data_IF_864240617478
#
_entry.id   IF_864240617478
#
_cell.length_a   1.000
_cell.length_b   1.000
_cell.length_c   1.000
_cell.angle_alpha   90.00
_cell.angle_beta   90.00
_cell.angle_gamma   90.00
#
_symmetry.space_group_name_H-M   'P 1'
#
loop_
_entity.id
_entity.type
_entity.pdbx_description
1 polymer ?
#
# COMPACT_ATOMS: atom_id res chain seq x y z
N UNK A 1 62.05 42.04 -26.96
CA UNK A 1 62.36 40.69 -26.86
C UNK A 1 61.17 39.96 -26.45
N UNK A 2 61.21 38.66 -27.32
CA UNK A 2 60.35 37.59 -27.16
C UNK A 2 59.35 37.48 -25.75
N UNK A 3 58.09 37.39 -25.66
CA UNK A 3 56.66 36.32 -26.60
C UNK A 3 56.63 35.41 -24.99
N UNK A 4 55.69 34.52 -25.05
CA UNK A 4 55.32 32.77 -24.70
C UNK A 4 54.11 33.26 -24.02
N UNK A 5 53.09 33.09 -24.05
CA UNK A 5 52.27 31.64 -24.70
C UNK A 5 52.51 30.30 -23.12
N UNK A 6 51.50 30.04 -23.16
CA UNK A 6 49.81 29.27 -23.81
C UNK A 6 49.33 28.33 -22.54
N UNK A 7 48.24 28.72 -22.10
CA UNK A 7 46.94 27.65 -23.04
C UNK A 7 46.58 26.60 -21.78
N UNK A 8 45.28 26.49 -21.97
CA UNK A 8 44.55 25.51 -20.95
C UNK A 8 43.92 24.18 -21.89
N UNK A 9 44.16 23.17 -20.73
CA UNK A 9 43.70 21.85 -21.29
C UNK A 9 42.46 21.64 -21.18
N UNK A 10 41.80 21.16 -22.55
CA UNK A 10 40.39 20.75 -22.41
C UNK A 10 40.21 19.40 -22.45
N UNK A 11 39.38 19.01 -21.38
CA UNK A 11 39.25 17.23 -21.25
C UNK A 11 38.15 17.00 -22.23
N UNK A 12 38.78 15.96 -22.82
CA UNK A 12 37.96 15.86 -23.98
C UNK A 12 36.80 14.39 -24.12
N UNK A 13 35.91 14.66 -24.71
CA UNK A 13 34.86 13.27 -24.33
C UNK A 13 35.03 12.40 -25.26
N UNK A 14 35.01 11.15 -24.85
CA UNK A 14 34.99 10.00 -25.87
C UNK A 14 33.73 8.96 -25.92
N UNK A 15 33.17 9.45 -27.29
CA UNK A 15 32.10 8.50 -27.43
C UNK A 15 32.41 7.51 -28.38
N UNK A 16 32.22 6.17 -27.87
CA UNK A 16 32.64 4.98 -28.54
C UNK A 16 31.42 4.35 -29.07
N UNK A 17 31.78 4.68 -30.32
CA UNK A 17 30.44 4.14 -31.13
C UNK A 17 31.27 2.87 -31.78
N UNK A 18 30.67 1.38 -31.75
CA UNK A 18 30.78 -0.06 -32.34
C UNK A 18 29.65 -0.30 -32.97
N UNK A 19 29.83 -0.49 -34.41
CA UNK A 19 29.12 -1.43 -35.53
C UNK A 19 29.11 -2.64 -35.24
N UNK A 20 27.34 -2.75 -35.47
CA UNK A 20 27.13 -4.73 -36.06
C UNK A 20 27.77 -5.33 -36.61
N UNK A 21 27.33 -6.49 -36.19
CA UNK A 21 27.81 -7.55 -36.37
C UNK A 21 26.37 -9.49 -36.36
N UNK A 22 25.86 -9.76 -37.30
CA UNK A 22 25.23 -10.84 -37.25
C UNK A 22 25.13 -11.86 -36.32
N UNK A 23 23.61 -11.89 -36.37
CA UNK A 23 22.93 -13.51 -36.62
C UNK A 23 23.95 -14.48 -35.87
N UNK A 24 23.16 -14.98 -34.12
CA UNK A 24 23.36 -16.87 -34.00
C UNK A 24 21.69 -17.03 -33.62
N UNK A 25 21.00 -17.73 -34.85
CA UNK A 25 19.92 -18.66 -34.51
C UNK A 25 20.23 -20.19 -33.26
N UNK A 26 20.09 -19.63 -32.10
CA UNK A 26 20.05 -20.90 -30.98
C UNK A 26 19.44 -21.12 -29.72
N UNK A 27 18.74 -22.32 -29.62
CA UNK A 27 17.16 -22.39 -28.88
C UNK A 27 17.70 -21.93 -27.53
N UNK A 28 16.47 -21.58 -27.19
CA UNK A 28 15.97 -21.15 -25.73
C UNK A 28 15.52 -22.21 -25.25
N UNK A 29 16.10 -22.91 -24.47
CA UNK A 29 15.54 -24.45 -23.76
C UNK A 29 15.08 -23.31 -22.58
N UNK A 30 13.87 -24.08 -22.40
CA UNK A 30 12.64 -23.32 -21.16
C UNK A 30 12.86 -24.29 -20.73
N UNK A 31 13.57 -24.10 -19.45
CA UNK A 31 14.46 -25.45 -18.30
C UNK A 31 13.08 -25.26 -17.92
N UNK A 32 11.94 -25.72 -18.00
CA UNK A 32 10.48 -26.33 -16.98
C UNK A 32 10.83 -26.43 -15.81
N UNK A 33 10.32 -25.76 -14.69
CA UNK A 33 10.65 -26.10 -13.13
C UNK A 33 8.93 -26.83 -12.83
N UNK A 34 8.52 -27.45 -13.57
CA UNK A 34 7.08 -28.08 -12.89
C UNK A 34 7.27 -29.50 -12.52
N UNK A 35 7.66 -30.27 -11.23
CA UNK A 35 7.41 -31.61 -10.83
C UNK A 35 6.59 -30.70 -9.57
N UNK A 36 5.58 -31.80 -8.69
CA UNK A 36 5.34 -33.40 -9.25
C UNK A 36 3.79 -33.22 -8.99
N UNK A 37 3.08 -34.11 -10.22
CA UNK A 37 1.81 -34.57 -9.92
C UNK A 37 1.66 -36.02 -9.18
N UNK A 38 1.86 -36.19 -7.93
CA UNK A 38 1.50 -37.73 -7.63
C UNK A 38 0.37 -37.98 -6.67
N UNK A 39 -0.68 -38.75 -7.46
CA UNK A 39 -0.73 -39.69 -7.19
C UNK A 39 -1.75 -40.02 -5.54
N UNK A 40 -2.81 -39.93 -5.27
CA UNK A 40 -4.04 -40.45 -4.51
C UNK A 40 -5.19 -41.12 -4.89
N UNK A 41 -5.47 -41.58 -5.70
CA UNK A 41 -6.53 -42.66 -5.76
C UNK A 41 -7.39 -43.52 -5.30
N UNK A 42 -8.12 -44.13 -4.86
CA UNK A 42 -8.81 -45.00 -3.61
C UNK A 42 -9.76 -44.35 -2.79
N UNK A 43 -10.57 -44.48 -1.59
CA UNK A 43 -11.69 -45.26 -2.50
C UNK A 43 -12.60 -45.13 -0.70
N UNK A 44 -13.91 -44.91 -1.39
CA UNK A 44 -15.17 -45.84 -0.50
C UNK A 44 -16.07 -44.67 -0.61
N UNK A 45 -17.26 -45.81 -0.23
CA UNK A 45 -18.73 -44.77 -0.99
C UNK A 45 -19.51 -44.55 -0.06
N UNK A 46 -20.73 -43.87 0.21
CA UNK A 46 -21.86 -44.50 0.39
C UNK A 46 -22.45 -43.41 1.76
N UNK A 47 -23.13 -42.27 2.30
CA UNK A 47 -24.58 -42.38 3.05
C UNK A 47 -25.15 -40.96 2.66
N UNK A 48 -26.33 -41.78 3.23
CA UNK A 48 -27.27 -41.29 2.30
C UNK A 48 -28.22 -40.52 3.47
N UNK A 49 -28.83 -39.45 3.34
CA UNK A 49 -30.24 -39.14 3.40
C UNK A 49 -30.67 -38.95 5.44
N UNK A 50 -31.13 -37.98 5.75
CA UNK A 50 -32.18 -37.56 6.53
C UNK A 50 -31.33 -36.20 7.77
N UNK A 51 -32.34 -35.71 8.05
CA UNK A 51 -33.63 -34.64 8.31
C UNK A 51 -33.28 -33.24 8.79
N UNK A 52 -34.21 -32.81 7.84
CA UNK A 52 -34.83 -31.48 8.31
C UNK A 52 -34.19 -30.51 9.36
N UNK A 53 -33.62 -29.42 9.04
CA UNK A 53 -33.67 -28.16 10.45
C UNK A 53 -34.95 -26.87 10.01
N UNK A 54 -35.29 -26.41 10.60
CA UNK A 54 -36.32 -25.37 10.13
C UNK A 54 -35.55 -24.05 9.84
N UNK A 55 -36.13 -23.47 8.77
CA UNK A 55 -35.58 -22.20 8.04
C UNK A 55 -35.88 -21.27 9.26
N UNK A 56 -34.85 -20.45 10.25
CA UNK A 56 -35.11 -19.46 10.16
C UNK A 56 -35.03 -18.25 9.77
N UNK A 57 -36.32 -17.18 8.95
CA UNK A 57 -35.62 -16.18 8.57
C UNK A 57 -35.06 -15.36 9.33
N UNK A 58 -34.08 -14.64 9.56
CA UNK A 58 -34.09 -13.35 9.71
C UNK A 58 -33.67 -12.22 8.16
N UNK A 59 -34.69 -11.93 8.35
CA UNK A 59 -34.68 -10.93 7.50
C UNK A 59 -33.79 -9.38 8.16
N UNK A 60 -32.65 -9.24 7.89
CA UNK A 60 -31.90 -7.92 7.62
C UNK A 60 -32.26 -7.73 6.47
N UNK A 61 -32.82 -6.68 6.40
CA UNK A 61 -33.16 -5.23 5.64
C UNK A 61 -31.89 -4.62 5.48
N UNK A 62 -30.54 -4.66 4.73
CA UNK A 62 -29.83 -4.00 4.40
C UNK A 62 -29.50 -3.44 3.08
N UNK A 63 -29.52 -2.67 1.98
CA UNK A 63 -29.52 -1.91 1.12
C UNK A 63 -28.84 -2.84 -0.21
N UNK A 64 -29.46 -3.49 -0.76
CA UNK A 64 -28.86 -4.47 -1.85
C UNK A 64 -27.86 -3.53 -2.81
N UNK A 65 -26.49 -3.02 -2.18
CA UNK A 65 -25.66 -3.24 -3.43
C UNK A 65 -25.53 -4.65 -3.98
N UNK A 66 -25.83 -4.84 -5.57
CA UNK A 66 -25.87 -6.24 -5.64
C UNK A 66 -24.20 -6.47 -5.77
N UNK A 67 -24.08 -7.07 -5.27
CA UNK A 67 -22.73 -8.15 -5.39
C UNK A 67 -21.87 -8.68 -6.32
N UNK A 68 -20.84 -7.21 -6.98
CA UNK A 68 -20.48 -7.84 -8.12
C UNK A 68 -19.48 -8.82 -8.09
N UNK A 69 -20.54 -9.81 -9.01
CA UNK A 69 -20.19 -11.37 -9.29
C UNK A 69 -18.88 -11.11 -10.07
N UNK A 70 -17.83 -11.15 -9.49
CA UNK A 70 -16.42 -11.17 -10.20
C UNK A 70 -15.36 -11.01 -9.23
N UNK A 71 -15.91 -9.81 -7.69
CA UNK A 71 -14.90 -8.97 -7.68
C UNK A 71 -14.07 -9.64 -6.43
N UNK A 72 -12.82 -9.94 -6.48
CA UNK A 72 -11.87 -11.06 -6.22
C UNK A 72 -11.28 -9.97 -5.02
N UNK A 73 -11.62 -9.95 -3.69
CA UNK A 73 -10.92 -9.07 -2.52
C UNK A 73 -9.70 -10.10 -1.29
N UNK A 74 -9.37 -9.17 -0.89
CA UNK A 74 -8.56 -9.61 0.61
C UNK A 74 -8.06 -8.43 1.22
N UNK A 75 -8.26 -8.28 2.37
CA UNK A 75 -7.59 -7.03 3.40
C UNK A 75 -6.85 -7.55 4.70
N UNK A 76 -6.41 -6.73 4.82
CA UNK A 76 -5.15 -7.25 5.51
C UNK A 76 -4.04 -5.82 6.33
N UNK A 77 -4.13 -5.93 8.00
CA UNK A 77 -3.19 -4.78 8.91
C UNK A 77 -1.80 -5.53 8.62
N UNK A 78 -0.92 -4.69 8.36
CA UNK A 78 0.54 -4.53 8.02
C UNK A 78 1.45 -3.67 9.42
N UNK A 79 1.85 -4.72 10.13
CA UNK A 79 2.52 -4.10 11.28
C UNK A 79 3.63 -3.50 10.74
N UNK A 80 3.65 -2.30 9.55
CA UNK A 80 4.36 -1.00 9.14
C UNK A 80 3.60 0.19 8.80
N UNK A 81 4.58 0.97 9.63
CA UNK A 81 3.89 2.30 8.92
C UNK A 81 3.90 2.89 7.58
N UNK A 82 2.59 3.75 7.00
CA UNK A 82 2.30 3.87 5.73
C UNK A 82 3.71 4.55 5.06
N UNK A 83 4.35 5.08 5.84
CA UNK A 83 5.76 5.57 5.00
C UNK A 83 6.58 4.53 4.34
N UNK A 84 6.51 3.66 5.13
CA UNK A 84 7.25 2.26 4.48
C UNK A 84 6.48 1.23 3.31
N UNK A 85 4.93 1.37 3.77
CA UNK A 85 4.37 -0.03 2.98
C UNK A 85 3.99 1.04 1.81
N UNK A 86 3.60 2.08 1.52
CA UNK A 86 3.57 2.68 0.21
C UNK A 86 4.59 2.68 -0.44
N UNK A 87 5.57 3.59 -0.67
CA UNK A 87 6.85 2.95 -1.59
C UNK A 87 7.11 1.58 -1.91
N UNK A 88 6.81 0.71 -1.02
CA UNK A 88 7.32 -0.62 -0.94
C UNK A 88 6.55 -1.79 -2.16
N UNK A 89 5.01 -0.98 -1.71
CA UNK A 89 3.87 -1.58 -2.64
C UNK A 89 4.02 -1.30 -4.10
N UNK A 90 4.50 -0.11 -4.20
CA UNK A 90 4.31 0.59 -5.35
C UNK A 90 5.71 -0.45 -6.58
N UNK A 91 6.60 -0.56 -5.87
CA UNK A 91 7.91 -1.26 -5.89
C UNK A 91 7.88 -2.78 -6.17
N UNK A 92 7.00 -3.69 -4.77
CA UNK A 92 6.50 -4.74 -5.36
C UNK A 92 5.52 -4.98 -6.23
N UNK A 93 4.74 -3.98 -7.04
CA UNK A 93 4.08 -4.00 -8.17
C UNK A 93 4.83 -4.10 -9.22
N UNK A 94 5.99 -3.54 -9.30
CA UNK A 94 6.24 -2.67 -10.83
C UNK A 94 7.46 -3.70 -10.78
N UNK A 95 7.89 -3.79 -10.27
CA UNK A 95 9.44 -4.72 -9.99
C UNK A 95 9.25 -6.03 -9.95
N UNK A 96 8.85 -6.29 -8.52
CA UNK A 96 9.18 -8.26 -8.26
C UNK A 96 7.55 -8.27 -9.15
N UNK A 97 6.73 -8.06 -9.44
CA UNK A 97 5.52 -8.78 -10.28
C UNK A 97 5.69 -8.58 -11.61
N UNK A 98 5.54 -7.48 -12.17
CA UNK A 98 6.15 -6.98 -13.34
C UNK A 98 4.93 -6.17 -13.73
N UNK A 99 3.59 -5.76 -12.39
CA UNK A 99 2.39 -4.91 -13.54
C UNK A 99 2.59 -3.82 -13.75
N UNK A 100 1.53 -3.58 -14.39
CA UNK A 100 1.52 -1.83 -15.04
C UNK A 100 1.37 -1.34 -13.98
N UNK A 101 1.61 -0.45 -13.50
CA UNK A 101 0.53 0.98 -12.90
C UNK A 101 0.05 1.67 -13.72
N UNK A 102 -1.26 1.44 -13.74
CA UNK A 102 -1.91 2.88 -14.58
C UNK A 102 -2.25 3.94 -13.65
N UNK A 103 -2.67 4.23 -12.88
CA UNK A 103 -2.76 5.14 -11.65
C UNK A 103 -2.32 4.67 -10.57
N UNK A 104 -1.95 5.89 -9.85
CA UNK A 104 -1.33 6.06 -7.51
C UNK A 104 -1.65 7.35 -7.84
N UNK A 105 -2.28 7.57 -6.47
CA UNK A 105 -2.33 8.63 -5.39
C UNK A 105 -1.88 8.63 -4.01
N UNK A 106 -0.71 8.94 -3.71
CA UNK A 106 -0.54 8.53 -2.22
C UNK A 106 -1.09 9.20 -1.22
N UNK A 107 -1.83 10.54 -1.48
CA UNK A 107 -2.71 11.09 -0.39
C UNK A 107 -3.89 10.46 -0.57
N UNK A 108 -4.35 10.42 -1.56
CA UNK A 108 -5.86 9.26 -1.31
C UNK A 108 -6.05 7.65 -1.05
N UNK A 109 -4.60 7.06 -0.95
CA UNK A 109 -4.02 6.02 -0.75
C UNK A 109 -4.64 4.61 -1.31
N UNK A 110 -4.38 4.62 -3.01
CA UNK A 110 -4.76 3.81 -3.58
C UNK A 110 -3.77 3.81 -5.24
N UNK A 111 -3.11 2.34 -5.47
CA UNK A 111 -3.05 2.07 -6.33
C UNK A 111 -3.40 1.42 -7.91
N UNK A 112 -4.40 1.84 -9.08
CA UNK A 112 -4.46 0.92 -9.93
C UNK A 112 -3.47 0.15 -10.63
N UNK A 113 -4.02 -0.94 -10.79
CA UNK A 113 -2.96 -1.58 -12.20
C UNK A 113 -3.64 -2.61 -13.08
N UNK A 114 -2.86 -3.08 -14.07
CA UNK A 114 -3.25 -4.40 -15.05
C UNK A 114 -2.12 -5.21 -14.45
N UNK A 115 -2.55 -6.79 -14.62
CA UNK A 115 -1.69 -8.02 -14.40
C UNK A 115 -2.41 -9.25 -15.40
N UNK A 116 -1.18 -9.87 -16.03
CA UNK A 116 -1.54 -11.06 -16.35
C UNK A 116 -2.64 -11.94 -16.09
N UNK A 117 -3.61 -12.58 -16.76
CA UNK A 117 -4.16 -13.66 -16.37
C UNK A 117 -4.14 -14.82 -17.72
N UNK A 118 -3.66 -15.87 -17.41
CA UNK A 118 -3.15 -16.96 -18.17
C UNK A 118 -2.00 -16.65 -19.40
N UNK A 119 -2.10 -17.84 -20.27
CA UNK A 119 -0.66 -17.73 -20.96
C UNK A 119 -1.71 -16.82 -22.18
N UNK A 120 -2.90 -16.14 -22.52
CA UNK A 120 -3.15 -16.17 -23.46
C UNK A 120 -3.40 -14.77 -24.01
N UNK A 121 -2.42 -14.14 -23.32
CA UNK A 121 -1.73 -12.41 -22.96
C UNK A 121 -3.44 -11.44 -22.96
N UNK A 122 -4.30 -12.09 -21.76
CA UNK A 122 -5.72 -11.12 -21.46
C UNK A 122 -4.60 -10.90 -20.25
N UNK A 123 -5.71 -9.57 -20.35
CA UNK A 123 -5.15 -8.74 -19.04
C UNK A 123 -6.25 -8.32 -18.07
N UNK A 124 -6.00 -8.48 -16.38
CA UNK A 124 -7.12 -8.27 -15.58
C UNK A 124 -6.66 -7.42 -15.23
N UNK A 125 -7.29 -6.22 -14.36
CA UNK A 125 -7.26 -4.72 -13.54
C UNK A 125 -7.43 -5.26 -12.02
N UNK A 126 -6.81 -4.40 -11.72
CA UNK A 126 -6.56 -5.04 -10.14
C UNK A 126 -6.48 -3.46 -9.15
N UNK A 127 -6.60 -3.07 -8.14
CA UNK A 127 -6.44 -2.02 -7.24
C UNK A 127 -5.98 -2.61 -5.49
N UNK A 128 -4.50 -1.60 -5.20
CA UNK A 128 -4.49 -1.74 -3.85
C UNK A 128 -5.09 -0.17 -3.23
N UNK A 129 -5.45 -0.36 -1.91
CA UNK A 129 -5.99 0.51 -1.04
C UNK A 129 -5.14 0.16 0.02
N UNK A 130 -4.89 1.64 0.34
CA UNK A 130 -3.73 1.63 1.55
C UNK A 130 -4.10 2.82 2.72
N UNK A 131 -4.37 2.23 4.11
CA UNK A 131 -5.25 3.36 5.05
C UNK A 131 -4.15 3.37 6.10
N UNK A 132 -3.46 4.60 6.26
CA UNK A 132 -2.72 4.27 7.83
C UNK A 132 -3.65 4.06 9.03
N UNK A 133 -3.23 3.33 10.23
CA UNK A 133 -3.66 2.71 11.18
C UNK A 133 -2.76 2.35 12.01
N UNK A 134 -4.16 1.71 13.53
CA UNK A 134 -3.06 1.68 14.88
C UNK A 134 -3.38 -0.04 14.55
N UNK A 135 -2.59 -1.14 14.90
CA UNK A 135 -2.43 -2.39 15.07
C UNK A 135 -3.44 -2.75 16.54
N UNK A 136 -3.67 -3.82 16.82
CA UNK A 136 -4.09 -4.09 18.38
C UNK A 136 -3.21 -3.99 19.44
N UNK A 137 -1.66 -3.55 19.75
CA UNK A 137 -1.05 -3.10 20.40
C UNK A 137 -0.38 -1.98 20.23
N UNK A 138 -1.33 -0.82 19.05
CA UNK A 138 -1.33 0.23 19.11
C UNK A 138 0.13 1.04 18.37
N UNK A 139 0.72 0.23 17.94
CA UNK A 139 1.73 0.30 16.47
C UNK A 139 0.92 0.88 15.35
N UNK A 140 2.14 2.13 14.61
CA UNK A 140 1.47 2.60 13.57
C UNK A 140 1.82 1.23 12.21
N UNK A 141 0.95 1.38 11.77
CA UNK A 141 0.47 0.15 11.10
C UNK A 141 -0.26 0.47 9.43
N UNK A 142 -0.63 -0.51 8.37
CA UNK A 142 -1.17 -0.14 7.77
C UNK A 142 -2.54 -1.20 7.15
N UNK A 143 -3.59 -0.53 7.31
CA UNK A 143 -4.45 -1.35 6.65
C UNK A 143 -4.59 -1.73 4.92
N UNK A 144 -4.70 -2.49 4.50
CA UNK A 144 -4.31 -3.04 2.53
C UNK A 144 -5.24 -3.94 2.60
N UNK A 145 -6.11 -2.86 1.30
CA UNK A 145 -7.14 -4.00 0.66
C UNK A 145 -6.39 -4.52 -0.72
N UNK A 146 -6.86 -5.50 -1.31
CA UNK A 146 -6.15 -5.89 -2.78
C UNK A 146 -7.53 -6.08 -3.13
N UNK A 147 -7.87 -5.74 -4.57
CA UNK A 147 -9.25 -6.65 -5.42
C UNK A 147 -8.89 -6.55 -6.70
N UNK A 148 -9.27 -7.25 -7.26
CA UNK A 148 -8.88 -7.96 -8.85
C UNK A 148 -10.28 -8.83 -9.43
N UNK A 149 -10.35 -7.96 -10.22
CA UNK A 149 -11.53 -8.47 -11.48
C UNK A 149 -10.93 -9.72 -12.25
N UNK A 150 -10.73 -10.31 -11.97
CA UNK A 150 -10.31 -11.75 -12.69
C UNK A 150 -8.85 -12.56 -12.34
N UNK A 151 -8.56 -13.23 -12.59
CA UNK A 151 -7.24 -14.40 -12.36
C UNK A 151 -7.79 -15.25 -11.33
N UNK A 152 -6.69 -16.33 -10.77
CA UNK A 152 -6.70 -16.98 -9.92
C UNK A 152 -7.42 -16.58 -8.26
N UNK A 153 -8.63 -17.44 -7.66
CA UNK A 153 -9.30 -16.45 -6.66
C UNK A 153 -8.23 -16.65 -5.54
N UNK A 154 -6.46 -16.96 -5.69
CA UNK A 154 -5.93 -16.79 -4.12
C UNK A 154 -4.89 -15.49 -4.62
N UNK A 155 -5.34 -14.96 -6.13
CA UNK A 155 -4.23 -13.85 -6.52
C UNK A 155 -4.06 -12.71 -5.37
N UNK A 156 -5.36 -12.38 -5.05
CA UNK A 156 -5.62 -11.15 -4.21
C UNK A 156 -4.63 -11.33 -2.51
N UNK A 157 -4.63 -12.57 -2.05
CA UNK A 157 -4.03 -12.98 -1.36
C UNK A 157 -2.63 -13.36 -1.03
N UNK A 158 -2.34 -13.88 -2.84
CA UNK A 158 -0.96 -13.94 -2.76
C UNK A 158 -0.07 -12.30 -2.87
N UNK A 159 -0.94 -11.52 -3.13
CA UNK A 159 -0.22 -9.80 -3.38
C UNK A 159 -0.09 -9.30 -1.77
N UNK A 160 -1.50 -10.07 -1.17
CA UNK A 160 -0.88 -8.79 0.60
C UNK A 160 0.23 -9.75 1.05
N UNK A 161 0.29 -11.15 1.17
CA UNK A 161 1.15 -12.09 1.53
C UNK A 161 2.72 -11.67 1.21
N UNK A 162 2.88 -11.75 -0.58
CA UNK A 162 4.47 -11.34 -1.25
C UNK A 162 5.05 -9.74 -0.93
N UNK A 163 3.89 -8.78 -0.42
CA UNK A 163 3.42 -7.70 -0.16
C UNK A 163 4.58 -7.55 1.49
N UNK A 164 3.69 -8.71 1.99
CA UNK A 164 4.51 -8.80 3.59
C UNK A 164 5.87 -8.97 4.07
N UNK A 165 6.07 -10.11 2.83
CA UNK A 165 7.16 -10.20 2.92
C UNK A 165 8.48 -9.71 2.32
N UNK A 166 8.09 -9.06 1.34
CA UNK A 166 8.85 -8.03 0.58
C UNK A 166 9.20 -7.02 1.88
N UNK A 167 8.16 -6.24 2.34
CA UNK A 167 8.85 -5.59 3.42
C UNK A 167 9.11 -5.80 4.79
N UNK A 168 8.97 -7.23 5.34
CA UNK A 168 10.12 -7.83 5.92
C UNK A 168 11.13 -7.84 5.76
N UNK A 169 11.52 -8.36 4.39
CA UNK A 169 12.90 -8.55 3.84
C UNK A 169 13.57 -7.22 3.94
N UNK A 170 13.02 -6.01 3.58
CA UNK A 170 13.75 -4.51 3.32
C UNK A 170 13.89 -3.94 4.38
N UNK A 171 12.54 -3.57 5.39
CA UNK A 171 12.91 -2.99 6.90
C UNK A 171 12.95 -4.16 7.65
N UNK A 172 13.22 -5.67 7.64
CA UNK A 172 13.47 -6.54 8.77
C UNK A 172 12.23 -6.70 9.62
N UNK A 173 12.36 -6.72 11.02
CA UNK A 173 11.28 -7.31 11.98
C UNK A 173 10.48 -6.01 12.17
N UNK A 174 9.03 -5.59 12.02
CA UNK A 174 8.17 -4.87 12.93
C UNK A 174 8.84 -4.46 13.74
N UNK A 175 8.91 -2.83 14.13
CA UNK A 175 9.16 -2.06 14.99
C UNK A 175 8.85 -2.36 16.66
N UNK A 176 8.73 -2.85 17.35
CA UNK A 176 7.93 -3.44 18.78
C UNK A 176 7.21 -2.32 19.05
N UNK A 177 6.30 -2.95 19.37
CA UNK A 177 4.61 -2.17 20.43
C UNK A 177 5.33 -1.60 20.99
N UNK A 178 4.40 -0.47 20.98
CA UNK A 178 4.38 0.40 22.22
C UNK A 178 4.38 -0.10 23.54
N UNK A 179 5.28 0.20 24.41
CA UNK A 179 4.88 -0.19 25.57
C UNK A 179 3.52 0.49 26.24
N UNK A 180 2.67 -0.34 27.01
CA UNK A 180 1.38 0.06 27.28
C UNK A 180 1.66 1.12 28.61
N UNK A 181 1.78 2.66 28.57
CA UNK A 181 1.43 3.64 29.42
C UNK A 181 0.87 3.28 30.45
N UNK A 182 1.74 2.78 32.13
CA UNK A 182 0.63 2.30 33.22
C UNK A 182 -0.53 3.56 32.96
N UNK A 183 -1.33 3.24 33.83
CA UNK A 183 -2.62 3.70 33.84
C UNK A 183 -2.47 4.83 34.72
N UNK A 184 -2.71 5.91 34.94
CA UNK A 184 -2.32 7.19 35.84
C UNK A 184 -2.87 6.93 37.07
N UNK A 185 -2.75 6.71 37.82
CA UNK A 185 -3.50 6.26 39.18
C UNK A 185 -4.93 7.12 39.64
N UNK A 186 -5.82 7.23 39.71
CA UNK A 186 -6.54 7.58 39.86
C UNK A 186 -6.71 8.89 40.95
N UNK A 187 -6.59 10.24 40.03
CA UNK A 187 -6.48 10.91 40.96
C UNK A 187 -7.72 11.04 42.23
N UNK A 188 -7.15 11.05 43.53
CA UNK A 188 -8.11 11.34 44.76
C UNK A 188 -8.70 12.57 44.54
N UNK A 189 -10.15 12.02 45.21
CA UNK A 189 -11.43 12.99 45.12
C UNK A 189 -10.71 13.89 46.40
N UNK A 190 -10.00 15.32 46.11
CA UNK A 190 -10.43 16.25 46.92
C UNK A 190 -11.00 17.28 46.76
N UNK A 191 -12.45 17.15 47.08
CA UNK A 191 -13.29 18.04 47.45
C UNK A 191 -13.18 19.51 47.92
N UNK A 192 -14.02 20.26 47.51
CA UNK A 192 -13.76 21.95 47.24
C UNK A 192 -14.11 22.99 48.77
N UNK A 193 -13.11 23.90 48.73
CA UNK A 193 -13.56 24.78 49.56
C UNK A 193 -12.48 25.86 49.73
N UNK A 194 -12.70 27.26 48.89
CA UNK A 194 -11.88 28.49 49.24
C UNK A 194 -11.94 29.53 48.13
N UNK A 195 -13.04 30.09 49.36
CA UNK A 195 -13.58 31.43 48.60
C UNK A 195 -12.63 31.78 48.44
N UNK A 196 -12.33 33.29 47.55
CA UNK A 196 -12.02 34.15 47.54
C UNK A 196 -11.59 35.26 46.47
N UNK A 197 -12.66 36.54 47.27
CA UNK A 197 -13.24 37.22 46.09
C UNK A 197 -12.24 38.41 45.69
N UNK A 198 -11.55 38.69 44.85
CA UNK A 198 -11.42 40.20 44.66
C UNK A 198 -10.40 40.23 43.02
N UNK A 199 -11.56 40.62 42.42
CA UNK A 199 -11.43 42.15 41.67
C UNK A 199 -10.03 42.71 41.05
N UNK A 200 -10.56 43.37 39.68
CA UNK A 200 -9.74 43.62 38.86
C UNK A 200 -10.22 43.28 37.16
N UNK A 201 -10.63 43.98 36.60
CA UNK A 201 -10.55 45.52 35.41
C UNK A 201 -9.36 45.18 35.33
N UNK A 202 -8.88 44.98 33.87
CA UNK A 202 -9.58 46.27 32.55
C UNK A 202 -9.65 45.29 31.22
N UNK A 203 -10.85 45.03 30.49
CA UNK A 203 -11.10 45.79 29.62
C UNK A 203 -9.96 46.64 28.74
N UNK A 204 -9.72 45.73 27.98
CA UNK A 204 -9.39 47.09 26.49
C UNK A 204 -9.32 45.50 25.58
N UNK A 205 -10.69 45.29 24.38
CA UNK A 205 -10.16 44.84 23.38
C UNK A 205 -10.23 46.53 22.43
N UNK A 206 -9.45 46.51 21.33
CA UNK A 206 -10.11 46.81 20.20
C UNK A 206 -9.32 46.19 18.75
N UNK A 207 -9.99 46.00 18.02
CA UNK A 207 -10.01 45.76 16.59
C UNK A 207 -9.24 46.84 16.50
N UNK A 208 -8.73 46.20 15.26
CA UNK A 208 -8.33 47.11 13.54
C UNK A 208 -7.75 45.75 12.90
N UNK A 209 -8.30 46.18 11.66
CA UNK A 209 -7.01 45.44 10.41
C UNK A 209 -6.71 46.38 9.30
N UNK A 210 -5.58 46.13 8.83
CA UNK A 210 -4.78 47.11 7.92
C UNK A 210 -5.17 46.60 6.73
N UNK A 211 -5.90 46.69 5.79
CA UNK A 211 -5.80 47.68 4.71
C UNK A 211 -5.06 47.34 3.27
N UNK A 212 -6.38 46.80 2.41
CA UNK A 212 -5.74 46.98 0.76
C UNK A 212 -4.28 47.93 0.33
N UNK A 213 -4.04 47.83 -0.74
CA UNK A 213 -3.76 48.98 -1.86
C UNK A 213 -1.97 48.41 -2.53
N UNK A 214 -2.37 47.71 -3.20
CA UNK A 214 -1.04 47.26 -3.89
C UNK A 214 -0.50 47.65 -4.96
N UNK A 215 -1.14 48.42 -5.92
CA UNK A 215 -1.31 49.36 -7.12
C UNK A 215 -0.20 47.96 -8.14
N UNK A 216 -0.82 48.54 -9.46
CA UNK A 216 -0.45 48.56 -11.10
C UNK A 216 1.07 48.12 -11.21
N UNK A 217 1.20 47.07 -11.81
CA UNK A 217 2.35 47.99 -13.19
C UNK A 217 2.12 47.06 -14.60
N UNK A 218 1.84 47.73 -15.23
CA UNK A 218 1.65 47.27 -16.77
C UNK A 218 3.27 47.31 -17.34
N UNK A 219 3.04 46.04 -18.81
CA UNK A 219 4.53 46.11 -19.16
C UNK A 219 3.96 44.67 -19.97
#
# INVERSE_FOLDING_TARGET
>A
MARGAAAGIRRACRRGRWLSGAALVGGFAVAAWWSDPQAWAAGAPGQSFGTERPQVSTSTDTARGEPRTGELGQTRVLPYPMEHVWPTAVRYLRVDRGYTIVDRDPDAGFILFDFPIGPDDRTGRGSVELFATKDASGRASANVSVSTDGGPLHLPNAIIEGLGEKLRRERGQPTAPPRPQPDAPPGGDETPKGKGKDKGKDEQEPSEPPQDDGLIVDG
#
